data_IF_362003657584
#
_entry.id   IF_362003657584
#
_cell.length_a   1.000
_cell.length_b   1.000
_cell.length_c   1.000
_cell.angle_alpha   90.00
_cell.angle_beta   90.00
_cell.angle_gamma   90.00
#
_symmetry.space_group_name_H-M   'P 1'
#
loop_
_entity.id
_entity.type
_entity.pdbx_description
1 polymer ?
#
# COMPACT_ATOMS: atom_id res chain seq x y z
N UNK A 1 45.77 11.03 -7.36
CA UNK A 1 44.23 11.00 -7.59
C UNK A 1 43.66 10.34 -6.46
N UNK A 2 44.09 10.22 -5.05
CA UNK A 2 43.33 9.60 -4.11
C UNK A 2 42.91 10.72 -2.85
N UNK A 3 42.73 11.44 -2.73
CA UNK A 3 42.33 12.79 -2.07
C UNK A 3 40.52 13.44 -2.43
N UNK A 4 39.49 12.77 -2.64
CA UNK A 4 38.00 13.49 -2.92
C UNK A 4 37.28 12.80 -1.97
N UNK A 5 37.42 11.23 -1.22
CA UNK A 5 36.48 10.70 -0.90
C UNK A 5 36.23 10.69 0.41
N UNK A 6 36.88 11.73 0.98
CA UNK A 6 36.61 11.52 3.20
C UNK A 6 35.86 12.21 3.15
N UNK A 7 35.45 12.89 3.03
CA UNK A 7 34.52 14.28 3.16
C UNK A 7 32.69 14.38 2.99
N UNK A 8 32.20 12.97 2.88
CA UNK A 8 30.65 13.04 2.62
C UNK A 8 30.43 12.01 3.93
N UNK A 9 31.17 11.41 4.67
CA UNK A 9 30.82 10.44 5.66
C UNK A 9 30.54 10.71 7.27
N UNK A 10 30.90 12.48 6.94
CA UNK A 10 31.09 12.66 8.54
C UNK A 10 29.24 13.93 8.83
N UNK A 11 28.81 14.38 7.76
CA UNK A 11 27.51 15.04 7.98
C UNK A 11 26.73 14.16 8.19
N UNK A 12 26.27 12.99 7.99
CA UNK A 12 25.30 12.04 8.46
C UNK A 12 24.88 11.45 10.13
N UNK A 13 26.26 11.89 10.75
CA UNK A 13 26.37 11.02 12.30
C UNK A 13 25.94 12.40 13.28
N UNK A 14 25.90 13.61 12.72
CA UNK A 14 25.27 14.29 13.27
C UNK A 14 24.00 14.84 14.17
N UNK A 15 23.35 14.07 13.21
CA UNK A 15 21.70 14.72 13.56
C UNK A 15 21.10 13.84 14.45
N UNK A 16 21.65 12.45 15.08
CA UNK A 16 20.89 11.55 15.40
C UNK A 16 21.08 11.74 17.56
N UNK A 17 21.91 12.51 17.72
CA UNK A 17 22.56 12.83 18.61
C UNK A 17 21.57 14.24 19.93
N UNK A 18 21.06 15.07 19.23
CA UNK A 18 19.99 16.36 19.19
C UNK A 18 18.72 15.87 20.31
N UNK A 19 18.28 14.64 20.07
CA UNK A 19 16.62 14.14 20.45
C UNK A 19 16.95 13.34 21.58
N UNK A 20 17.93 12.71 21.76
CA UNK A 20 17.86 11.89 23.29
C UNK A 20 18.32 13.17 24.72
N UNK A 21 18.04 14.22 25.42
CA UNK A 21 18.86 15.47 25.59
C UNK A 21 17.99 16.03 26.11
N UNK A 22 16.65 16.03 25.65
CA UNK A 22 15.68 17.14 25.69
C UNK A 22 14.73 16.65 26.91
N UNK A 23 14.53 16.04 28.19
CA UNK A 23 13.89 15.52 28.86
C UNK A 23 14.57 15.14 30.37
N UNK A 24 14.62 16.27 30.95
CA UNK A 24 14.43 15.86 32.78
C UNK A 24 14.06 18.15 33.20
N UNK A 25 13.18 17.33 34.04
CA UNK A 25 12.67 18.42 35.08
C UNK A 25 12.15 19.60 34.83
N UNK A 26 10.50 19.71 34.95
CA UNK A 26 10.34 20.46 36.47
C UNK A 26 8.78 20.02 36.87
N UNK A 27 8.76 19.37 38.03
CA UNK A 27 7.57 19.72 39.16
C UNK A 27 7.29 20.69 39.76
N UNK A 28 6.61 21.39 39.22
CA UNK A 28 5.81 21.98 40.15
C UNK A 28 4.26 22.39 40.18
N UNK A 29 3.75 21.59 41.29
CA UNK A 29 2.32 21.46 41.64
C UNK A 29 1.62 22.87 41.44
N UNK A 30 0.34 22.84 40.87
CA UNK A 30 -1.30 23.90 40.89
C UNK A 30 -1.89 23.06 40.34
N UNK A 31 -2.93 22.75 41.08
CA UNK A 31 -4.23 22.47 40.93
C UNK A 31 -5.01 23.44 40.31
N UNK A 32 -5.36 23.31 39.28
CA UNK A 32 -6.39 24.29 38.06
C UNK A 32 -7.39 23.12 38.22
N UNK A 33 -8.58 23.09 37.68
CA UNK A 33 -9.54 22.48 37.83
C UNK A 33 -10.11 22.70 35.76
N UNK A 34 -9.36 21.64 35.23
CA UNK A 34 -9.69 21.53 33.82
C UNK A 34 -11.37 21.58 33.52
N UNK A 35 -11.73 22.66 33.44
CA UNK A 35 -13.33 22.35 32.76
C UNK A 35 -12.69 21.45 31.13
N UNK A 36 -13.67 20.56 30.96
CA UNK A 36 -13.53 19.63 29.77
C UNK A 36 -13.40 20.84 28.51
N UNK A 37 -12.27 20.99 27.71
CA UNK A 37 -12.38 20.88 26.16
C UNK A 37 -12.56 19.99 25.91
N UNK A 38 -13.39 19.30 25.53
CA UNK A 38 -13.69 18.20 24.48
C UNK A 38 -12.11 18.52 23.40
N UNK A 39 -11.29 17.90 23.46
CA UNK A 39 -9.95 18.07 22.31
C UNK A 39 -11.29 17.40 20.83
N UNK A 40 -10.68 18.50 19.82
CA UNK A 40 -11.61 17.99 18.65
C UNK A 40 -10.90 16.62 18.15
N UNK A 41 -11.81 15.77 18.04
CA UNK A 41 -11.01 14.84 17.86
C UNK A 41 -10.23 14.97 16.40
N UNK A 42 -9.05 14.70 16.20
CA UNK A 42 -8.24 15.22 15.14
C UNK A 42 -8.73 13.59 14.65
N UNK A 43 -9.32 13.66 13.32
CA UNK A 43 -9.65 12.66 12.31
C UNK A 43 -8.31 12.38 11.83
N UNK A 44 -8.15 11.09 12.21
CA UNK A 44 -6.74 10.47 12.09
C UNK A 44 -7.20 10.13 10.71
N UNK A 45 -5.65 10.79 9.93
CA UNK A 45 -5.48 10.83 8.40
C UNK A 45 -5.42 9.38 7.54
N UNK A 46 -6.62 8.41 7.87
CA UNK A 46 -6.01 7.60 6.97
C UNK A 46 -5.87 7.47 5.23
N UNK A 47 -4.80 7.95 4.63
CA UNK A 47 -4.49 7.72 3.49
C UNK A 47 -5.29 7.04 2.55
N UNK A 48 -5.65 6.07 3.18
CA UNK A 48 -6.67 4.80 2.14
C UNK A 48 -8.60 5.29 1.62
N UNK A 49 -8.06 6.72 2.84
CA UNK A 49 -10.11 7.26 2.92
C UNK A 49 -9.78 8.23 1.22
N UNK A 50 -8.76 8.25 0.90
CA UNK A 50 -8.86 8.72 -0.41
C UNK A 50 -9.11 8.05 -1.44
N UNK A 51 -10.03 7.98 -2.19
CA UNK A 51 -10.52 6.87 -3.22
C UNK A 51 -9.89 6.56 -4.18
N UNK A 52 -8.80 7.92 -4.81
CA UNK A 52 -7.60 7.64 -5.71
C UNK A 52 -6.51 6.80 -5.08
N UNK A 53 -5.92 7.04 -3.95
CA UNK A 53 -4.46 6.81 -3.14
C UNK A 53 -5.19 5.21 -2.75
N UNK A 54 -6.29 5.07 -2.34
CA UNK A 54 -7.09 3.44 -1.78
C UNK A 54 -6.67 2.92 -3.17
N UNK A 55 -7.88 3.26 -4.34
CA UNK A 55 -7.33 2.62 -5.21
C UNK A 55 -6.20 1.70 -5.76
N UNK A 56 -4.99 2.66 -5.98
CA UNK A 56 -3.29 2.37 -6.73
C UNK A 56 -3.29 1.32 -5.67
N UNK A 57 -2.89 1.49 -3.75
CA UNK A 57 -2.48 0.68 -3.02
C UNK A 57 -3.92 -0.74 -2.59
N UNK A 58 -4.76 -0.55 -2.62
CA UNK A 58 -5.23 -2.08 -2.72
C UNK A 58 -4.95 -2.99 -3.86
N UNK A 59 -5.22 -2.41 -5.02
CA UNK A 59 -4.81 -2.95 -6.08
C UNK A 59 -2.97 -3.47 -6.26
N UNK A 60 -2.35 -2.74 -5.88
CA UNK A 60 -1.04 -3.38 -5.58
C UNK A 60 -0.97 -4.08 -4.34
N UNK A 61 -2.01 -3.98 -4.15
CA UNK A 61 -1.55 -5.20 -2.29
C UNK A 61 -2.29 -6.37 -3.00
N UNK A 62 -3.92 -6.67 -3.50
CA UNK A 62 -3.90 -7.54 -4.58
C UNK A 62 -3.23 -8.34 -5.32
N UNK A 63 -2.61 -7.57 -6.42
CA UNK A 63 -1.70 -7.80 -7.62
C UNK A 63 -0.59 -8.52 -7.16
N UNK A 64 -0.22 -8.71 -6.05
CA UNK A 64 1.49 -8.51 -5.64
C UNK A 64 1.34 -9.82 -4.50
N UNK A 65 2.09 -11.05 -4.67
CA UNK A 65 2.28 -12.27 -3.85
C UNK A 65 3.59 -12.73 -3.82
N UNK A 66 3.58 -13.48 -2.82
CA UNK A 66 5.20 -14.26 -2.71
C UNK A 66 4.69 -15.49 -2.34
N UNK A 67 5.68 -16.79 -3.61
CA UNK A 67 5.04 -17.94 -3.58
C UNK A 67 5.79 -18.23 -2.43
N UNK A 68 6.78 -18.21 -1.97
CA UNK A 68 7.56 -18.90 -1.06
C UNK A 68 6.81 -18.81 0.71
N UNK A 69 5.58 -17.74 0.57
CA UNK A 69 5.01 -17.93 1.82
C UNK A 69 3.66 -17.80 1.48
N UNK A 70 3.33 -17.49 0.61
CA UNK A 70 2.03 -16.98 0.46
C UNK A 70 1.76 -18.34 -0.20
N UNK A 71 -0.03 -19.21 -0.05
CA UNK A 71 -0.71 -20.46 -0.21
C UNK A 71 -1.20 -20.09 -1.67
N UNK A 72 -1.30 -18.74 -2.13
CA UNK A 72 -2.24 -18.97 -3.49
C UNK A 72 -1.86 -17.44 -4.02
N UNK A 73 -2.24 -17.09 -5.25
CA UNK A 73 -2.19 -15.34 -5.26
C UNK A 73 -3.57 -14.44 -4.82
N UNK A 74 -4.43 -15.71 -3.88
CA UNK A 74 -5.34 -14.89 -3.36
C UNK A 74 -4.94 -13.80 -2.45
N UNK A 75 -4.02 -14.69 -1.58
CA UNK A 75 -3.15 -13.93 -0.63
C UNK A 75 -2.67 -12.65 -0.48
N UNK A 76 -2.38 -12.38 -1.79
CA UNK A 76 -2.92 -10.36 -1.76
C UNK A 76 -3.60 -9.82 -1.19
N UNK A 77 -5.09 -10.45 -1.33
CA UNK A 77 -5.97 -9.96 -0.97
C UNK A 77 -6.67 -9.78 0.33
N UNK A 78 -6.10 -10.98 0.79
CA UNK A 78 -6.19 -11.53 2.06
C UNK A 78 -5.69 -10.61 3.40
N UNK A 79 -4.56 -9.71 2.27
CA UNK A 79 -3.59 -8.60 3.28
C UNK A 79 -4.76 -7.34 3.49
N UNK A 80 -5.28 -7.57 2.69
CA UNK A 80 -6.56 -5.78 2.79
C UNK A 80 -8.02 -5.87 2.85
N UNK A 81 -8.11 -7.91 3.49
CA UNK A 81 -9.81 -8.17 3.07
C UNK A 81 -10.67 -6.95 3.90
N UNK A 82 -10.43 -6.31 4.81
CA UNK A 82 -11.25 -5.40 5.41
C UNK A 82 -11.39 -4.23 4.55
N UNK A 83 -10.64 -4.10 3.62
CA UNK A 83 -10.67 -2.77 2.39
C UNK A 83 -11.70 -3.07 1.04
N UNK A 84 -11.97 -4.45 1.17
CA UNK A 84 -12.60 -5.13 -0.09
C UNK A 84 -14.01 -5.04 0.36
N UNK A 85 -15.01 -4.92 -0.65
CA UNK A 85 -15.83 -5.61 -0.43
C UNK A 85 -16.64 -6.61 -1.99
N UNK A 86 -17.85 -6.66 -2.41
CA UNK A 86 -18.52 -7.67 -3.24
C UNK A 86 -17.22 -9.00 -4.05
N UNK A 87 -17.50 -9.20 -4.97
CA UNK A 87 -16.29 -10.00 -5.46
C UNK A 87 -14.94 -10.13 -4.92
N UNK A 88 -14.22 -9.34 -4.41
CA UNK A 88 -12.79 -9.25 -4.37
C UNK A 88 -13.04 -9.51 -2.93
N UNK A 89 -13.82 -9.42 -1.94
CA UNK A 89 -14.25 -9.84 -0.66
C UNK A 89 -14.30 -11.60 -0.68
N UNK A 90 -15.43 -11.88 -1.26
CA UNK A 90 -15.46 -13.52 -1.76
C UNK A 90 -14.10 -14.36 -2.05
N UNK A 91 -13.64 -13.76 -3.02
CA UNK A 91 -12.45 -14.35 -3.80
C UNK A 91 -11.04 -14.14 -2.52
N UNK A 92 -11.23 -13.07 -1.69
CA UNK A 92 -9.92 -13.00 -0.55
C UNK A 92 -10.25 -14.20 0.66
N UNK A 93 -10.45 -15.01 0.80
CA UNK A 93 -11.50 -16.27 1.18
C UNK A 93 -11.30 -17.17 0.58
N UNK A 94 -10.89 -17.49 -0.99
CA UNK A 94 -10.81 -18.54 -1.13
C UNK A 94 -9.72 -19.16 -2.01
N UNK A 95 -8.51 -20.03 -1.51
CA UNK A 95 -7.57 -20.68 -1.45
C UNK A 95 -7.01 -21.56 -2.66
N UNK A 96 -7.94 -21.59 -3.74
CA UNK A 96 -8.76 -22.28 -4.71
C UNK A 96 -8.24 -21.44 -5.70
N UNK A 97 -7.29 -20.51 -5.33
CA UNK A 97 -7.41 -19.70 -6.79
C UNK A 97 -5.77 -19.98 -7.43
N UNK A 98 -6.38 -20.53 -9.05
CA UNK A 98 -5.17 -20.94 -9.86
C UNK A 98 -4.07 -20.50 -9.79
N UNK A 99 -2.91 -21.12 -9.57
CA UNK A 99 -1.39 -20.76 -9.30
C UNK A 99 -0.89 -20.67 -11.00
N UNK A 100 -0.28 -20.02 -10.88
CA UNK A 100 0.65 -19.94 -12.44
C UNK A 100 1.78 -21.17 -12.49
N UNK A 101 2.15 -21.18 -13.76
CA UNK A 101 2.53 -22.37 -13.83
C UNK A 101 4.15 -22.37 -13.67
N UNK A 102 4.36 -20.83 -13.42
CA UNK A 102 5.76 -20.88 -12.31
C UNK A 102 5.85 -20.85 -10.83
N UNK A 103 5.00 -20.87 -9.96
CA UNK A 103 4.39 -20.51 -8.73
C UNK A 103 5.75 -21.35 -7.95
N UNK A 104 5.90 -22.76 -8.19
CA UNK A 104 7.01 -23.65 -7.22
C UNK A 104 8.28 -23.48 -8.26
N UNK A 105 8.92 -22.88 -9.19
CA UNK A 105 10.22 -22.47 -9.26
C UNK A 105 10.27 -20.83 -8.46
N UNK A 106 9.38 -20.03 -8.65
CA UNK A 106 9.15 -18.61 -8.08
C UNK A 106 9.36 -19.52 -6.46
N UNK A 107 8.61 -19.99 -5.91
CA UNK A 107 8.70 -20.38 -4.16
C UNK A 107 10.47 -20.96 -3.95
N UNK A 108 10.97 -21.85 -4.83
CA UNK A 108 12.17 -22.28 -4.87
C UNK A 108 13.01 -21.49 -5.09
N UNK A 109 12.63 -19.83 -5.66
CA UNK A 109 14.30 -19.38 -6.02
C UNK A 109 13.88 -18.08 -4.82
N UNK A 110 13.06 -18.43 -4.30
CA UNK A 110 12.40 -16.82 -3.32
C UNK A 110 11.88 -15.49 -4.26
N UNK A 111 11.62 -15.58 -5.54
CA UNK A 111 11.24 -14.63 -5.79
C UNK A 111 10.12 -14.31 -5.63
N UNK A 112 9.41 -12.78 -5.86
CA UNK A 112 7.98 -12.34 -5.49
C UNK A 112 7.85 -11.47 -6.43
N UNK A 113 6.33 -11.79 -6.64
CA UNK A 113 5.14 -10.89 -7.65
C UNK A 113 5.08 -9.47 -7.15
N UNK A 114 5.78 -8.45 -7.86
CA UNK A 114 5.45 -7.40 -7.28
C UNK A 114 4.88 -6.21 -8.15
N UNK A 115 4.17 -5.49 -7.75
CA UNK A 115 3.02 -5.35 -8.65
C UNK A 115 3.19 -3.52 -8.26
N UNK A 116 3.30 -2.22 -8.97
CA UNK A 116 3.65 -1.10 -9.04
C UNK A 116 2.38 -0.64 -9.63
N UNK A 117 1.39 0.15 -8.90
CA UNK A 117 0.12 0.89 -9.69
C UNK A 117 0.36 2.46 -9.78
N UNK A 118 -0.02 2.98 -11.09
CA UNK A 118 -0.21 4.26 -11.04
C UNK A 118 -1.56 4.81 -11.88
N UNK A 119 -1.89 6.19 -11.34
CA UNK A 119 -2.93 6.60 -11.42
C UNK A 119 -2.38 6.84 -13.29
N UNK A 120 -3.36 6.86 -13.99
CA UNK A 120 -3.94 6.90 -15.62
C UNK A 120 -4.28 8.56 -15.73
N UNK A 121 -5.24 8.77 -15.16
CA UNK A 121 -5.78 10.52 -14.97
C UNK A 121 -5.90 10.59 -13.81
N UNK A 122 -5.87 11.75 -13.66
CA UNK A 122 -6.70 12.58 -12.57
C UNK A 122 -8.41 12.71 -12.48
N UNK A 123 -8.68 11.59 -10.83
CA UNK A 123 -9.93 11.81 -11.29
C UNK A 123 -10.37 12.82 -10.25
N UNK A 124 -11.53 13.60 -10.78
CA UNK A 124 -12.28 14.41 -9.64
C UNK A 124 -13.49 13.72 -8.86
N UNK A 125 -13.28 13.60 -7.57
CA UNK A 125 -14.31 12.73 -7.24
C UNK A 125 -15.49 13.86 -5.88
N UNK A 126 -16.67 13.81 -6.42
CA UNK A 126 -17.13 14.73 -5.32
C UNK A 126 -17.15 14.34 -3.89
N UNK A 127 -17.20 15.53 -2.98
CA UNK A 127 -17.00 15.08 -1.62
C UNK A 127 -18.21 14.20 -0.97
N UNK A 128 -19.38 14.34 -1.78
CA UNK A 128 -20.09 13.38 -1.78
C UNK A 128 -20.66 12.39 -2.05
N UNK A 129 -19.60 11.74 -2.85
CA UNK A 129 -19.70 10.58 -3.83
C UNK A 129 -19.57 9.50 -2.79
N UNK A 130 -20.77 8.48 -3.27
CA UNK A 130 -20.45 7.11 -2.53
C UNK A 130 -20.11 6.02 -3.39
N UNK A 131 -19.56 6.30 -4.63
CA UNK A 131 -19.22 5.41 -5.57
C UNK A 131 -17.72 6.17 -6.63
N UNK A 132 -16.87 5.67 -6.84
CA UNK A 132 -15.82 6.16 -7.82
C UNK A 132 -15.12 5.38 -8.65
N UNK A 133 -14.78 5.25 -10.24
CA UNK A 133 -14.09 4.74 -11.33
C UNK A 133 -12.99 5.27 -11.17
N UNK A 134 -11.75 4.92 -10.37
CA UNK A 134 -10.18 4.87 -10.43
C UNK A 134 -9.56 4.61 -11.86
N UNK A 135 -9.13 4.84 -12.89
CA UNK A 135 -8.46 4.39 -13.83
C UNK A 135 -6.86 4.50 -13.48
N UNK A 136 -6.44 3.24 -13.82
CA UNK A 136 -4.78 2.94 -13.36
C UNK A 136 -4.06 1.99 -14.06
N UNK A 137 -2.90 2.33 -14.40
CA UNK A 137 -2.22 1.20 -14.96
C UNK A 137 -0.93 0.64 -13.82
N UNK A 138 -1.37 -0.93 -13.85
CA UNK A 138 -0.69 -1.78 -13.09
C UNK A 138 0.49 -2.44 -14.08
N UNK A 139 2.02 -2.61 -13.06
CA UNK A 139 2.91 -2.69 -14.23
C UNK A 139 3.20 -3.89 -12.80
N UNK A 140 3.73 -5.23 -13.32
CA UNK A 140 4.06 -6.16 -12.71
C UNK A 140 5.09 -7.32 -12.95
N UNK A 141 6.15 -7.00 -12.24
CA UNK A 141 7.16 -8.23 -11.96
C UNK A 141 7.62 -9.13 -11.38
N UNK A 142 8.83 -9.87 -11.69
CA UNK A 142 9.44 -10.96 -10.82
C UNK A 142 10.40 -10.41 -10.27
N UNK A 143 10.73 -10.35 -8.93
CA UNK A 143 11.49 -9.78 -8.10
C UNK A 143 12.41 -11.25 -7.95
N UNK A 144 13.80 -11.31 -8.28
CA UNK A 144 14.06 -12.52 -8.11
C UNK A 144 15.30 -12.33 -6.60
N UNK A 145 15.44 -13.37 -5.43
CA UNK A 145 16.33 -13.29 -4.74
C UNK A 145 17.72 -11.95 -4.57
N UNK A 146 18.20 -12.02 -6.16
CA UNK A 146 19.25 -11.38 -6.68
C UNK A 146 19.52 -10.37 -6.89
N UNK A 147 18.04 -9.43 -7.04
CA UNK A 147 17.87 -8.07 -6.68
C UNK A 147 17.16 -7.72 -8.49
N UNK A 148 17.23 -8.90 -9.79
CA UNK A 148 17.06 -8.94 -10.63
C UNK A 148 15.72 -8.40 -11.12
N UNK A 149 14.55 -7.96 -12.13
CA UNK A 149 13.39 -7.53 -12.30
C UNK A 149 12.65 -7.87 -13.62
N UNK A 150 12.17 -9.05 -13.33
CA UNK A 150 11.75 -9.01 -14.85
C UNK A 150 10.35 -9.05 -15.01
N UNK A 151 9.94 -8.04 -15.90
CA UNK A 151 8.99 -7.60 -16.32
C UNK A 151 7.89 -9.07 -16.91
N UNK A 152 6.14 -8.99 -16.47
CA UNK A 152 5.67 -10.19 -16.78
C UNK A 152 4.54 -9.56 -17.18
N UNK A 153 4.15 -8.18 -16.69
CA UNK A 153 2.57 -7.89 -17.00
C UNK A 153 2.24 -6.15 -16.67
N UNK A 154 2.10 -5.33 -17.91
CA UNK A 154 0.94 -4.49 -17.75
C UNK A 154 0.03 -4.37 -18.30
N UNK A 155 -1.08 -3.88 -17.61
CA UNK A 155 -2.41 -3.72 -17.42
C UNK A 155 -2.92 -2.04 -17.67
N UNK A 156 -4.29 -1.89 -17.79
CA UNK A 156 -4.95 -0.73 -18.07
C UNK A 156 -6.22 -1.31 -17.06
N UNK A 157 -6.53 -0.79 -15.71
CA UNK A 157 -7.94 -1.09 -14.48
C UNK A 157 -8.53 0.10 -14.50
N UNK A 158 -9.62 -0.47 -14.61
CA UNK A 158 -11.03 0.68 -13.95
C UNK A 158 -11.12 0.06 -12.88
N UNK A 159 -10.81 0.85 -11.53
CA UNK A 159 -10.78 0.29 -10.05
C UNK A 159 -12.35 1.04 -9.48
N UNK A 160 -13.39 0.10 -9.45
CA UNK A 160 -14.28 0.15 -8.61
C UNK A 160 -14.35 0.41 -6.96
N UNK A 161 -14.59 1.70 -6.67
CA UNK A 161 -14.33 1.72 -4.81
C UNK A 161 -15.98 1.99 -4.77
N UNK A 162 -16.58 1.64 -3.48
CA UNK A 162 -17.61 2.19 -2.89
C UNK A 162 -17.24 2.36 -1.23
N UNK A 163 -17.94 3.54 -0.58
CA UNK A 163 -18.10 4.09 0.48
C UNK A 163 -18.86 3.18 1.25
N UNK A 164 -18.29 2.65 1.86
CA UNK A 164 -19.01 2.32 3.43
C UNK A 164 -18.75 2.92 4.70
N UNK A 165 -19.71 3.25 4.92
CA UNK A 165 -19.62 4.20 6.05
C UNK A 165 -18.70 5.29 5.94
N UNK A 166 -17.61 5.83 6.42
CA UNK A 166 -16.32 6.77 6.29
C UNK A 166 -15.29 5.59 5.17
N UNK A 167 -15.53 4.96 5.08
CA UNK A 167 -14.40 3.85 4.26
C UNK A 167 -14.39 3.91 2.81
N UNK A 168 -13.63 3.99 2.10
CA UNK A 168 -13.52 3.47 0.88
C UNK A 168 -13.12 1.88 0.75
N UNK A 169 -13.76 1.48 -0.22
CA UNK A 169 -13.29 -0.09 -0.34
C UNK A 169 -13.25 -0.15 -2.02
N UNK A 170 -12.62 -1.69 -2.24
CA UNK A 170 -12.49 -1.74 -3.21
C UNK A 170 -13.73 -3.01 -3.81
N UNK A 171 -14.26 -2.49 -4.39
CA UNK A 171 -15.31 -3.79 -4.71
C UNK A 171 -15.39 -4.51 -6.35
N UNK A 172 -14.41 -4.10 -7.57
CA UNK A 172 -14.27 -4.59 -8.69
C UNK A 172 -12.72 -4.01 -9.16
N UNK A 173 -12.16 -4.83 -9.95
CA UNK A 173 -11.42 -4.40 -11.59
C UNK A 173 -11.70 -5.10 -12.81
N UNK A 174 -11.92 -4.02 -13.35
CA UNK A 174 -12.07 -4.51 -14.85
C UNK A 174 -10.89 -4.22 -15.81
N UNK A 175 -10.44 -5.01 -16.59
CA UNK A 175 -8.83 -4.97 -17.01
C UNK A 175 -9.46 -4.08 -18.27
N UNK A 176 -9.10 -3.41 -18.81
CA UNK A 176 -9.37 -2.27 -20.31
C UNK A 176 -8.38 -3.18 -21.05
N UNK A 177 -7.22 -3.10 -21.05
CA UNK A 177 -6.57 -4.29 -22.05
C UNK A 177 -4.62 -4.87 -20.94
N UNK A 178 -4.56 -5.56 -21.48
CA UNK A 178 -3.53 -6.78 -20.80
C UNK A 178 -2.11 -6.44 -22.12
N UNK A 179 -1.27 -6.74 -21.92
CA UNK A 179 -0.16 -6.72 -22.32
C UNK A 179 1.35 -7.00 -21.95
N UNK A 180 1.93 -8.32 -22.58
CA UNK A 180 3.41 -9.01 -22.11
C UNK A 180 4.61 -7.84 -22.18
#
# INVERSE_FOLDING_TARGET
VILITSMVIIAVLGITVAFLLGKEHNTTDTSQEHVGASDPAVDEFDPLNDPAVGAQSLAASILSYSPATDKSPSDGAKRVKDRLTGKYLKAAGDDSAPKPKQWNTWAHDKSKIHTVVKLLDNVDIPADATQAVIPIQAKTSVWHADGDQTPIRKSKINVHMVKEGNMWKLSDMEYLSVSE
#
